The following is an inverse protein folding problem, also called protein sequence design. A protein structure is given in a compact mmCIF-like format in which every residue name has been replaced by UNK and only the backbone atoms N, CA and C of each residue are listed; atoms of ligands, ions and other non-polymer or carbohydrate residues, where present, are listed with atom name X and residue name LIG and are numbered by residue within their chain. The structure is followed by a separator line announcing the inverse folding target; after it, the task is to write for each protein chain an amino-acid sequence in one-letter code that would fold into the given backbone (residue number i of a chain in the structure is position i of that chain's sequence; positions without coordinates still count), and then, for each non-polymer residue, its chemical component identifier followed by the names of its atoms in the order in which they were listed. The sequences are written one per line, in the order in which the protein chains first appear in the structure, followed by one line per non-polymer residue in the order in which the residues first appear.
data_IF_509863486390
#
_entry.id   IF_509863486390
#
_cell.length_a   1.000
_cell.length_b   1.000
_cell.length_c   1.000
_cell.angle_alpha   90.00
_cell.angle_beta   90.00
_cell.angle_gamma   90.00
#
_symmetry.space_group_name_H-M   'P 1'
#
loop_
_entity.id
_entity.type
_entity.pdbx_description
1 polymer ?
#
# COMPACT_ATOMS: atom_id res chain seq x y z
N UNK A 1 2.44 12.64 -14.60
CA UNK A 1 2.07 12.19 -16.05
C UNK A 1 2.11 10.62 -15.82
N UNK A 2 1.02 10.12 -16.46
CA UNK A 2 1.42 8.57 -16.39
C UNK A 2 2.01 8.07 -17.35
N UNK A 3 2.86 6.99 -16.96
CA UNK A 3 3.83 5.92 -18.14
C UNK A 3 2.81 5.27 -18.76
N UNK A 4 2.33 5.09 -20.43
CA UNK A 4 1.64 4.47 -20.78
C UNK A 4 2.38 3.07 -21.21
N UNK A 5 2.27 2.04 -20.23
CA UNK A 5 2.21 1.16 -21.20
C UNK A 5 1.36 -0.63 -21.32
N UNK A 6 1.56 -0.52 -22.73
CA UNK A 6 0.32 -1.46 -23.67
C UNK A 6 -0.75 -1.37 -22.80
N UNK A 7 -2.08 -0.05 -23.24
CA UNK A 7 -3.49 -0.63 -23.05
C UNK A 7 -3.94 -0.50 -21.66
N UNK A 8 -2.95 -0.68 -20.73
CA UNK A 8 -3.53 -1.25 -18.97
C UNK A 8 -3.26 0.81 -18.72
N UNK A 9 -4.40 1.41 -18.48
CA UNK A 9 -4.56 2.78 -17.86
C UNK A 9 -4.68 2.18 -16.17
N UNK A 10 -3.81 2.04 -15.44
CA UNK A 10 -3.41 1.71 -14.48
C UNK A 10 -3.85 3.07 -13.54
N UNK A 11 -4.58 3.63 -12.88
CA UNK A 11 -4.16 4.61 -11.82
C UNK A 11 -2.78 4.69 -10.89
N UNK A 12 -1.60 5.23 -11.35
CA UNK A 12 -0.38 4.94 -10.64
C UNK A 12 -0.27 5.44 -9.30
N UNK A 13 -1.86 5.48 -8.13
CA UNK A 13 -1.58 5.85 -7.02
C UNK A 13 -2.48 4.53 -6.12
N UNK A 14 -3.07 3.48 -6.83
CA UNK A 14 -3.53 2.93 -5.85
C UNK A 14 -3.05 1.26 -6.47
N UNK A 15 -2.36 0.43 -5.47
CA UNK A 15 -2.84 -1.10 -5.21
C UNK A 15 -3.78 -1.67 -5.54
N UNK A 16 -4.11 -3.12 -5.93
CA UNK A 16 -5.08 -3.53 -5.90
C UNK A 16 -5.61 -4.08 -5.07
N UNK A 17 -7.04 -4.39 -5.03
CA UNK A 17 -8.19 -4.37 -3.17
C UNK A 17 -7.28 -5.97 -2.59
N UNK A 18 -6.80 -6.89 -3.40
CA UNK A 18 -6.30 -8.35 -3.21
C UNK A 18 -4.95 -7.97 -2.58
N UNK A 19 -4.00 -6.77 -3.61
CA UNK A 19 -2.82 -6.35 -2.47
C UNK A 19 -2.57 -5.72 -1.26
N UNK A 20 -4.05 -4.62 -1.22
CA UNK A 20 -3.96 -3.83 -0.37
C UNK A 20 -4.42 -4.74 0.96
N UNK A 21 -5.02 -5.99 1.08
CA UNK A 21 -6.10 -6.80 1.86
C UNK A 21 -4.47 -7.17 2.24
N UNK A 22 -3.64 -7.77 1.97
CA UNK A 22 -2.45 -8.54 1.96
C UNK A 22 -1.43 -7.51 3.05
N UNK A 23 -1.51 -6.25 2.30
CA UNK A 23 -0.36 -5.73 3.50
C UNK A 23 -1.22 -5.12 4.56
N UNK A 24 -2.18 -5.20 4.99
CA UNK A 24 -3.36 -4.71 5.78
C UNK A 24 -3.10 -6.07 7.13
N UNK A 25 -3.50 -6.97 6.55
CA UNK A 25 -3.30 -8.40 7.16
C UNK A 25 -2.00 -8.53 7.77
N UNK A 26 -0.99 -8.45 6.85
CA UNK A 26 0.50 -8.21 7.49
C UNK A 26 0.97 -7.59 8.84
N UNK A 27 0.18 -5.97 8.60
CA UNK A 27 0.90 -5.11 9.10
C UNK A 27 -0.33 -5.36 11.09
N UNK A 28 -1.33 -5.95 10.78
CA UNK A 28 -1.90 -6.88 11.63
C UNK A 28 -1.43 -7.60 12.62
N UNK A 29 -0.85 -8.51 11.80
CA UNK A 29 0.29 -9.64 12.12
C UNK A 29 1.62 -8.96 12.73
N UNK A 30 1.46 -7.71 12.66
CA UNK A 30 2.94 -7.19 13.28
C UNK A 30 4.31 -7.71 12.17
N UNK A 31 3.93 -8.29 11.46
CA UNK A 31 5.13 -8.24 10.54
C UNK A 31 5.49 -7.31 9.60
N UNK A 32 4.71 -6.28 9.30
CA UNK A 32 5.49 -5.01 8.78
C UNK A 32 4.73 -3.64 8.92
N UNK A 33 5.37 -2.20 9.12
CA UNK A 33 4.90 -1.39 9.51
C UNK A 33 4.19 -0.42 8.28
N UNK A 34 3.25 0.04 8.37
CA UNK A 34 2.81 0.72 6.87
C UNK A 34 3.01 2.07 7.24
N UNK A 35 4.16 3.30 6.82
CA UNK A 35 4.34 4.65 7.14
C UNK A 35 3.96 5.27 6.28
N UNK A 36 3.88 6.66 6.42
CA UNK A 36 3.76 7.67 6.00
C UNK A 36 4.76 9.23 5.78
N UNK A 37 5.22 9.20 5.31
CA UNK A 37 6.41 10.24 4.93
C UNK A 37 6.23 11.62 3.77
N UNK A 38 5.45 12.62 4.48
CA UNK A 38 5.70 13.58 3.50
C UNK A 38 6.18 13.85 2.13
N UNK A 39 7.66 13.20 2.30
CA UNK A 39 8.45 13.55 1.22
C UNK A 39 8.63 12.59 0.13
N UNK A 40 7.95 11.83 0.37
CA UNK A 40 7.68 10.53 -0.63
C UNK A 40 6.63 10.45 -1.34
N UNK A 41 6.69 9.32 -2.64
CA UNK A 41 5.78 9.57 -3.28
C UNK A 41 4.52 8.15 -2.37
N UNK A 42 3.54 8.64 -2.62
CA UNK A 42 2.35 7.98 -1.60
C UNK A 42 1.19 7.13 -2.35
N UNK A 43 0.91 6.24 -2.01
CA UNK A 43 0.58 5.35 -2.55
C UNK A 43 -0.95 4.85 -1.68
N UNK A 44 -2.44 4.43 -2.19
CA UNK A 44 -3.29 4.75 -1.42
C UNK A 44 -3.83 3.24 -1.38
N UNK A 45 -3.97 2.62 -0.45
CA UNK A 45 -4.44 1.22 0.28
C UNK A 45 -5.52 1.35 0.68
N UNK A 46 -6.86 0.29 -0.51
CA UNK A 46 -7.77 0.11 -0.10
C UNK A 46 -7.79 -0.61 1.10
N UNK A 47 -9.13 -0.46 1.73
CA UNK A 47 -9.65 -0.90 3.15
C UNK A 47 -10.90 -1.56 2.58
N UNK A 48 -11.66 -2.50 3.90
CA UNK A 48 -13.15 -3.10 3.57
C UNK A 48 -13.59 -2.13 4.19
N UNK A 49 -13.10 -0.70 4.98
CA UNK A 49 -14.12 0.18 5.18
C UNK A 49 -13.75 1.12 4.37
N UNK A 50 -14.86 2.30 4.01
CA UNK A 50 -14.46 3.14 2.58
C UNK A 50 -13.18 4.52 3.00
N UNK A 51 -12.64 4.06 4.14
CA UNK A 51 -11.37 4.96 4.07
C UNK A 51 -9.89 4.40 3.85
N UNK A 52 -9.45 4.89 2.56
CA UNK A 52 -8.53 4.64 2.11
C UNK A 52 -7.43 5.17 2.93
N UNK A 53 -6.35 4.57 2.99
CA UNK A 53 -5.38 5.24 3.69
C UNK A 53 -3.97 4.93 2.91
N UNK A 54 -3.11 6.45 3.02
CA UNK A 54 -1.94 6.68 2.26
C UNK A 54 -1.10 5.94 3.01
N UNK A 55 -0.05 5.58 1.99
CA UNK A 55 1.58 4.71 2.69
C UNK A 55 2.23 5.39 1.67
N UNK A 56 3.38 5.60 2.06
CA UNK A 56 4.82 5.82 1.50
C UNK A 56 6.04 4.65 1.60
N UNK A 57 5.77 3.82 2.41
CA UNK A 57 7.07 3.06 3.05
C UNK A 57 6.22 1.65 3.69
N UNK A 58 6.93 0.48 3.44
CA UNK A 58 6.54 -0.51 4.12
C UNK A 58 8.00 -1.28 4.94
N UNK A 59 7.76 -0.92 6.54
CA UNK A 59 8.97 -1.45 7.17
C UNK A 59 8.65 -2.90 7.26
N UNK A 60 9.67 -3.82 7.07
CA UNK A 60 10.17 -5.53 7.66
C UNK A 60 10.31 -5.14 9.30
N UNK A 61 9.32 -5.83 9.95
CA UNK A 61 9.75 -6.18 11.30
C UNK A 61 10.25 -7.63 12.01
N UNK A 62 9.94 -8.76 10.98
CA UNK A 62 10.82 -9.83 11.44
C UNK A 62 9.39 -10.70 11.90
N UNK A 63 9.72 -11.99 12.07
CA UNK A 63 8.83 -12.94 13.18
C UNK A 63 9.24 -12.37 14.71
N UNK A 64 8.38 -12.10 15.18
CA UNK A 64 8.29 -12.24 16.87
C UNK A 64 8.80 -13.33 17.01
N UNK A 65 9.83 -14.02 17.62
CA UNK A 65 10.49 -15.40 18.09
C UNK A 65 9.68 -15.86 19.30
#
# INVERSE_FOLDING_TARGET
MGYTREGLQLSDSFLSFSTSLALLRLEKRGLISLEHKSDADSLSLQSDTENSRIISHIVYRGKIK
#
